data_IF_403301503069
#
_entry.id   IF_403301503069
#
_cell.length_a   1.000
_cell.length_b   1.000
_cell.length_c   1.000
_cell.angle_alpha   90.00
_cell.angle_beta   90.00
_cell.angle_gamma   90.00
#
_symmetry.space_group_name_H-M   'P 1'
#
loop_
_entity.id
_entity.type
_entity.pdbx_description
1 polymer ?
#
# COMPACT_ATOMS: atom_id res chain seq x y z
N UNK A 1 -16.35 10.31 22.37
CA UNK A 1 -15.40 8.90 21.91
C UNK A 1 -15.00 8.47 20.75
N UNK A 2 -14.28 8.10 20.74
CA UNK A 2 -13.94 7.40 19.25
C UNK A 2 -13.43 5.97 19.64
N UNK A 3 -14.02 5.16 18.94
CA UNK A 3 -13.29 3.45 18.93
C UNK A 3 -12.08 3.58 17.61
N UNK A 4 -11.21 2.31 17.93
CA UNK A 4 -10.19 2.39 17.34
C UNK A 4 -9.88 0.72 17.02
N UNK A 5 -9.97 0.27 16.09
CA UNK A 5 -9.03 -0.91 15.82
C UNK A 5 -8.44 -1.27 14.53
N UNK A 6 -7.47 -2.42 14.77
CA UNK A 6 -6.22 -2.32 13.94
C UNK A 6 -5.94 -3.72 13.19
N UNK A 7 -5.56 -3.51 11.95
CA UNK A 7 -5.48 -4.89 10.95
C UNK A 7 -4.34 -4.61 10.35
N UNK A 8 -3.41 -6.25 10.55
CA UNK A 8 -1.83 -6.20 9.31
C UNK A 8 -2.34 -7.26 8.14
N UNK A 9 -1.74 -6.42 7.60
CA UNK A 9 -2.16 -7.03 6.03
C UNK A 9 -1.15 -7.24 5.13
N UNK A 10 -0.52 -8.37 4.79
CA UNK A 10 0.72 -8.87 4.27
C UNK A 10 0.24 -8.15 2.17
N UNK A 11 1.52 -7.57 2.19
CA UNK A 11 1.60 -6.75 0.60
C UNK A 11 2.25 -7.96 -0.20
N UNK A 12 3.43 -8.49 0.31
CA UNK A 12 4.06 -9.29 -0.53
C UNK A 12 5.21 -9.22 -0.49
N UNK A 13 5.91 -9.68 -2.36
CA UNK A 13 6.88 -8.82 -2.27
C UNK A 13 7.03 -8.00 -3.27
N UNK A 14 7.65 -6.86 -3.08
CA UNK A 14 8.14 -5.93 -3.67
C UNK A 14 9.16 -5.28 -4.38
N UNK A 15 9.61 -5.20 -5.92
CA UNK A 15 11.20 -4.43 -6.03
C UNK A 15 11.08 -2.77 -6.03
N UNK A 16 11.89 -2.06 -5.91
CA UNK A 16 12.11 -0.58 -5.77
C UNK A 16 13.34 -0.35 -5.36
N UNK A 17 13.62 1.06 -6.16
CA UNK A 17 15.14 1.26 -5.82
C UNK A 17 14.93 3.09 -5.30
N UNK A 18 15.67 3.94 -4.88
CA UNK A 18 15.75 5.06 -4.18
C UNK A 18 16.55 6.10 -4.97
N UNK A 19 16.33 6.49 -6.52
CA UNK A 19 17.16 6.78 -7.07
C UNK A 19 17.99 7.90 -6.98
N UNK A 20 17.67 8.74 -5.77
CA UNK A 20 18.82 10.02 -5.63
C UNK A 20 19.32 9.44 -4.54
N UNK A 21 19.15 8.46 -3.82
CA UNK A 21 20.25 7.62 -2.93
C UNK A 21 21.64 7.86 -3.32
N UNK A 22 22.52 7.95 -2.34
CA UNK A 22 24.01 8.36 -2.30
C UNK A 22 24.43 6.78 -1.68
N UNK A 23 23.77 5.91 -1.58
CA UNK A 23 24.06 4.44 -1.41
C UNK A 23 23.28 3.04 -2.04
N UNK A 24 23.92 2.20 -1.18
CA UNK A 24 23.49 0.62 -2.00
C UNK A 24 21.84 0.91 -2.35
N UNK A 25 20.69 1.50 -1.82
CA UNK A 25 19.31 2.02 -2.07
C UNK A 25 19.20 2.61 -3.51
N UNK A 26 20.51 3.17 -3.70
CA UNK A 26 19.83 3.23 -5.59
C UNK A 26 20.37 1.92 -6.66
N UNK A 27 20.51 1.07 -5.57
CA UNK A 27 20.18 -0.57 -6.85
C UNK A 27 19.00 -0.72 -6.50
N UNK A 28 18.65 -1.60 -7.93
CA UNK A 28 17.11 -2.21 -7.80
C UNK A 28 17.18 -3.34 -6.61
N UNK A 29 16.46 -3.75 -5.57
CA UNK A 29 16.28 -4.45 -4.94
C UNK A 29 15.01 -4.66 -4.29
N UNK A 30 14.55 -6.11 -3.31
CA UNK A 30 13.11 -6.33 -3.18
C UNK A 30 13.28 -6.19 -1.80
N UNK A 31 11.97 -6.30 -1.38
CA UNK A 31 11.11 -7.14 -0.10
C UNK A 31 10.34 -7.25 0.32
N UNK A 32 10.31 -8.24 1.21
CA UNK A 32 8.72 -8.78 1.40
C UNK A 32 8.18 -7.17 2.52
N UNK A 33 6.91 -7.34 2.11
CA UNK A 33 6.42 -5.72 2.91
C UNK A 33 4.98 -5.99 3.50
N UNK A 34 4.71 -5.99 4.57
CA UNK A 34 3.66 -5.48 5.41
C UNK A 34 3.00 -4.53 5.81
N UNK A 35 1.61 -3.99 5.87
CA UNK A 35 1.17 -2.50 6.39
C UNK A 35 0.12 -3.23 7.35
N UNK A 36 0.57 -1.97 8.06
CA UNK A 36 -0.15 -2.29 9.54
C UNK A 36 -1.53 -1.11 9.41
N UNK A 37 -2.91 -1.34 9.70
CA UNK A 37 -3.90 -0.04 9.43
C UNK A 37 -4.58 0.03 10.94
N UNK A 38 -4.72 1.29 11.29
CA UNK A 38 -5.94 2.08 12.22
C UNK A 38 -7.01 2.56 11.35
N UNK A 39 -8.21 1.95 12.23
CA UNK A 39 -9.33 2.73 11.84
C UNK A 39 -10.36 2.83 12.69
N UNK A 40 -10.63 3.68 12.70
CA UNK A 40 -11.49 4.69 13.71
C UNK A 40 -13.20 5.06 13.18
N UNK A 41 -13.70 5.01 14.28
CA UNK A 41 -15.50 5.02 14.20
C UNK A 41 -15.68 6.18 15.33
N UNK A 42 -16.77 6.80 15.01
CA UNK A 42 -17.10 7.23 16.34
C UNK A 42 -18.47 6.55 17.23
N UNK A 43 -19.52 5.68 16.01
CA UNK A 43 -20.07 4.64 15.88
C UNK A 43 -20.14 3.62 15.39
N UNK A 44 -20.32 2.38 16.39
CA UNK A 44 -19.71 1.10 16.07
C UNK A 44 -21.27 0.57 14.90
N UNK A 45 -21.02 -0.33 14.53
CA UNK A 45 -21.64 -0.96 13.38
C UNK A 45 -22.73 -2.00 14.69
N UNK A 46 -23.96 -2.72 14.14
CA UNK A 46 -24.89 -3.58 15.19
C UNK A 46 -23.74 -4.58 15.74
N UNK A 47 -22.85 -5.35 15.36
CA UNK A 47 -22.16 -6.09 15.61
C UNK A 47 -20.98 -5.36 16.90
N UNK A 48 -21.17 -4.44 16.87
CA UNK A 48 -20.12 -3.67 17.81
C UNK A 48 -18.60 -3.37 17.50
N UNK A 49 -18.68 -3.38 15.89
CA UNK A 49 -17.47 -3.18 15.13
C UNK A 49 -17.28 -1.95 14.79
N UNK A 50 -15.71 -1.71 14.50
CA UNK A 50 -15.21 -0.27 13.62
C UNK A 50 -15.90 -0.59 12.47
N UNK A 51 -15.23 -1.83 12.43
CA UNK A 51 -15.35 -2.10 11.13
C UNK A 51 -15.16 -3.76 10.86
N UNK A 52 -15.83 -4.41 9.75
CA UNK A 52 -15.78 -5.84 9.42
C UNK A 52 -14.65 -5.99 8.90
N UNK A 53 -13.79 -6.94 9.34
CA UNK A 53 -12.37 -7.28 8.92
C UNK A 53 -13.00 -8.36 7.54
N UNK A 54 -13.69 -9.07 7.92
CA UNK A 54 -14.35 -10.05 7.03
C UNK A 54 -14.45 -9.75 5.61
N UNK A 55 -15.38 -8.24 5.57
CA UNK A 55 -15.29 -7.04 5.06
C UNK A 55 -13.83 -6.51 4.02
N UNK A 56 -12.92 -6.91 4.44
CA UNK A 56 -11.56 -6.17 4.19
C UNK A 56 -11.14 -7.31 2.78
N UNK A 57 -11.50 -8.29 2.55
CA UNK A 57 -10.78 -9.47 1.68
C UNK A 57 -10.30 -8.41 0.28
N UNK A 58 -11.64 -7.62 -0.35
CA UNK A 58 -11.46 -6.79 -1.73
C UNK A 58 -10.38 -6.17 -1.26
N UNK A 59 -9.93 -4.98 0.00
CA UNK A 59 -8.82 -3.88 0.27
C UNK A 59 -7.40 -5.17 0.29
N UNK A 60 -7.70 -5.81 0.61
CA UNK A 60 -6.18 -7.24 0.95
C UNK A 60 -5.87 -7.10 -0.81
N UNK A 61 -6.89 -7.77 -1.44
CA UNK A 61 -6.82 -7.65 -3.29
C UNK A 61 -6.14 -6.67 -3.88
N UNK A 62 -6.85 -5.83 -3.61
CA UNK A 62 -5.89 -4.03 -4.48
C UNK A 62 -4.55 -3.63 -4.03
N UNK A 63 -4.28 -4.08 -2.41
CA UNK A 63 -3.04 -3.64 -1.85
C UNK A 63 -1.95 -4.76 -2.55
N UNK A 64 -2.53 -6.14 -2.64
CA UNK A 64 -1.64 -7.27 -3.07
C UNK A 64 -1.58 -7.02 -5.07
N UNK A 65 -2.03 -6.50 -5.55
CA UNK A 65 -2.49 -6.53 -6.82
C UNK A 65 -0.85 -5.44 -7.40
N UNK A 66 -1.41 -4.11 -5.94
CA UNK A 66 -0.32 -2.87 -6.29
C UNK A 66 1.16 -3.53 -6.13
N UNK A 67 1.39 -4.18 -4.95
CA UNK A 67 2.40 -4.60 -4.16
C UNK A 67 3.12 -5.53 -4.68
N UNK A 68 2.54 -7.15 -4.92
CA UNK A 68 2.95 -8.27 -4.39
C UNK A 68 3.23 -9.08 -6.15
N UNK A 69 4.67 -9.43 -6.26
CA UNK A 69 5.56 -9.43 -7.39
C UNK A 69 5.50 -8.56 -8.37
N UNK A 70 5.44 -7.37 -7.77
CA UNK A 70 5.92 -5.71 -8.51
C UNK A 70 6.88 -5.43 -8.67
N UNK A 71 6.84 -4.26 -9.95
CA UNK A 71 8.37 -3.42 -9.61
C UNK A 71 7.80 -1.98 -9.71
N UNK A 72 7.65 -1.48 -8.09
CA UNK A 72 7.27 0.06 -7.95
C UNK A 72 8.51 0.89 -8.20
N UNK A 73 8.55 2.17 -9.55
CA UNK A 73 9.26 2.98 -10.13
C UNK A 73 8.63 4.42 -9.72
N UNK A 74 9.60 4.83 -9.61
CA UNK A 74 8.82 6.54 -9.33
C UNK A 74 9.13 6.99 -11.03
N UNK A 75 7.87 8.10 -11.17
CA UNK A 75 7.27 8.51 -12.58
C UNK A 75 8.85 9.20 -12.53
N UNK A 76 9.69 9.85 -11.45
CA UNK A 76 10.64 10.77 -12.01
C UNK A 76 12.10 9.75 -12.38
N UNK A 77 12.00 8.76 -12.12
CA UNK A 77 13.01 7.89 -12.19
C UNK A 77 13.70 8.06 -13.37
N UNK A 78 15.09 8.57 -13.37
CA UNK A 78 15.68 8.87 -14.91
C UNK A 78 15.84 7.43 -16.03
N UNK A 79 15.53 6.52 -15.40
CA UNK A 79 15.68 5.01 -15.61
C UNK A 79 14.09 4.22 -16.51
N UNK A 80 12.99 5.47 -15.66
CA UNK A 80 11.61 4.90 -16.27
C UNK A 80 11.22 4.32 -17.78
N UNK A 81 12.56 5.06 -18.44
CA UNK A 81 11.77 4.34 -19.80
C UNK A 81 12.64 2.44 -19.69
N UNK A 82 13.51 2.36 -19.53
CA UNK A 82 13.96 1.40 -19.34
C UNK A 82 13.41 0.19 -18.58
N UNK A 83 12.52 0.61 -17.44
CA UNK A 83 11.78 -0.24 -16.69
C UNK A 83 10.68 -0.60 -17.58
N UNK A 84 9.98 0.69 -18.67
CA UNK A 84 8.56 0.59 -19.48
C UNK A 84 9.43 -0.67 -20.48
N UNK A 85 11.04 -0.71 -20.89
CA UNK A 85 10.75 -1.75 -21.84
C UNK A 85 11.45 -3.26 -21.39
N UNK A 86 11.46 -2.93 -20.13
CA UNK A 86 11.50 -4.52 -19.45
C UNK A 86 9.79 -5.11 -19.17
N UNK A 87 9.06 -4.38 -19.07
CA UNK A 87 7.62 -4.70 -19.02
C UNK A 87 6.97 -4.90 -19.79
N UNK A 88 7.25 -4.46 -21.17
CA UNK A 88 6.85 -4.79 -22.43
C UNK A 88 7.32 -6.21 -22.78
N UNK A 89 8.77 -6.29 -22.02
CA UNK A 89 9.46 -7.47 -22.65
C UNK A 89 9.09 -8.75 -21.54
N UNK A 90 7.82 -8.20 -20.84
CA UNK A 90 7.37 -9.44 -19.99
C UNK A 90 8.54 -10.02 -18.59
N UNK A 91 9.50 -9.27 -18.33
CA UNK A 91 10.47 -9.53 -17.72
C UNK A 91 9.98 -8.59 -16.07
N UNK A 92 9.19 -7.67 -15.79
CA UNK A 92 8.56 -7.25 -14.86
C UNK A 92 7.13 -6.83 -14.61
N UNK A 93 6.79 -7.00 -13.85
CA UNK A 93 4.58 -5.90 -14.08
C UNK A 93 5.43 -4.63 -12.88
N UNK A 94 5.39 -3.98 -13.95
CA UNK A 94 5.66 -2.38 -13.14
C UNK A 94 4.44 -1.47 -12.78
N UNK A 95 5.05 -1.32 -11.89
CA UNK A 95 3.66 -0.12 -11.07
C UNK A 95 4.42 1.70 -11.11
N UNK A 96 3.76 2.48 -11.47
CA UNK A 96 4.39 4.00 -11.64
C UNK A 96 3.40 4.20 -10.75
N UNK A 97 4.43 5.41 -10.00
CA UNK A 97 4.38 5.76 -8.51
C UNK A 97 4.87 7.02 -8.48
N UNK A 98 4.35 8.15 -7.63
CA UNK A 98 4.68 9.58 -7.60
C UNK A 98 5.89 9.47 -6.85
N UNK A 99 6.16 8.21 -5.75
CA UNK A 99 7.21 8.45 -4.71
C UNK A 99 7.38 6.77 -4.49
N UNK A 100 8.75 6.41 -3.94
CA UNK A 100 8.83 5.05 -3.54
C UNK A 100 9.70 5.02 -2.38
N UNK A 101 9.42 4.09 -1.23
CA UNK A 101 10.13 3.81 -0.33
C UNK A 101 9.04 3.68 0.61
N UNK A 102 9.27 3.53 1.82
CA UNK A 102 8.67 2.28 2.99
C UNK A 102 7.33 3.69 3.10
N UNK A 103 7.67 4.92 3.45
CA UNK A 103 6.98 6.40 3.87
C UNK A 103 6.04 6.49 2.82
N UNK A 104 6.39 6.56 1.17
CA UNK A 104 5.64 6.62 0.01
C UNK A 104 4.57 5.30 -0.06
N UNK A 105 4.98 4.53 0.18
CA UNK A 105 3.85 3.41 0.20
C UNK A 105 3.19 2.82 1.81
N UNK A 106 3.75 3.70 2.71
CA UNK A 106 2.69 3.98 3.82
C UNK A 106 1.13 4.87 3.37
N UNK A 107 1.42 6.09 2.48
CA UNK A 107 0.73 7.07 2.05
C UNK A 107 0.09 6.34 1.04
N UNK A 108 0.78 5.79 0.13
CA UNK A 108 -0.22 5.47 -0.91
C UNK A 108 -1.51 3.91 -0.20
N UNK A 109 -0.68 3.32 0.70
CA UNK A 109 -1.81 2.36 1.14
C UNK A 109 -2.85 2.97 2.37
N UNK A 110 -2.69 3.93 2.98
CA UNK A 110 -3.24 4.80 3.64
C UNK A 110 -4.64 5.60 2.73
N UNK A 111 -3.97 5.75 1.71
CA UNK A 111 -5.14 6.12 0.83
C UNK A 111 -6.34 4.89 0.54
N UNK A 112 -5.35 4.09 0.07
CA UNK A 112 -6.29 3.09 -0.64
C UNK A 112 -7.27 2.41 0.74
N UNK A 113 -6.94 2.53 1.93
CA UNK A 113 -7.58 1.92 2.85
C UNK A 113 -8.30 2.58 3.54
N UNK A 114 -8.31 4.35 3.23
CA UNK A 114 -9.05 4.82 3.46
C UNK A 114 -10.71 5.23 2.70
N UNK A 115 -10.04 5.30 1.52
CA UNK A 115 -11.17 5.08 0.25
C UNK A 115 -12.32 4.12 0.71
N UNK A 116 -11.50 3.01 0.85
CA UNK A 116 -12.32 1.95 1.09
C UNK A 116 -13.23 1.12 2.26
N UNK A 117 -12.79 1.64 2.94
CA UNK A 117 -13.69 1.53 4.66
C UNK A 117 -14.86 2.73 4.31
N UNK A 118 -14.55 4.01 4.06
CA UNK A 118 -15.31 4.74 4.04
C UNK A 118 -16.33 4.26 3.25
N UNK A 119 -15.55 3.99 2.19
CA UNK A 119 -17.11 3.03 0.69
C UNK A 119 -17.72 2.34 1.43
N UNK A 120 -16.95 1.12 2.23
CA UNK A 120 -18.14 0.28 2.55
C UNK A 120 -18.96 0.77 3.72
N UNK A 121 -18.60 1.60 4.62
CA UNK A 121 -19.76 2.02 5.49
C UNK A 121 -20.31 3.11 5.77
N UNK A 122 -20.69 3.64 4.24
CA UNK A 122 -20.75 4.78 4.53
C UNK A 122 -20.15 6.24 5.00
N UNK A 123 -18.81 6.46 5.13
CA UNK A 123 -18.54 7.13 6.00
C UNK A 123 -18.16 7.12 7.47
N UNK A 124 -18.99 6.21 7.83
CA UNK A 124 -18.96 5.64 9.67
C UNK A 124 -17.35 5.66 9.72
N UNK A 125 -17.05 5.03 9.28
CA UNK A 125 -15.49 4.41 9.44
C UNK A 125 -14.55 4.91 8.44
N UNK A 126 -13.56 5.56 9.29
CA UNK A 126 -11.88 5.83 8.39
C UNK A 126 -10.76 5.44 8.97
N UNK A 127 -9.66 5.16 7.72
CA UNK A 127 -8.44 4.81 8.29
C UNK A 127 -7.64 6.05 8.82
N UNK A 128 -7.07 6.02 9.66
CA UNK A 128 -6.65 7.27 10.48
C UNK A 128 -4.79 7.24 10.57
N UNK A 129 -4.38 6.09 10.19
CA UNK A 129 -2.84 5.84 10.09
C UNK A 129 -2.77 5.00 9.37
N UNK A 130 -1.34 4.43 8.34
CA UNK A 130 -0.86 3.28 8.33
C UNK A 130 0.25 3.20 8.24
N UNK A 131 0.93 2.04 8.05
CA UNK A 131 2.50 1.90 8.41
C UNK A 131 2.99 0.70 7.98
N UNK A 132 3.93 1.19 7.23
CA UNK A 132 4.40 -0.09 6.34
C UNK A 132 5.96 -0.53 6.39
N UNK A 133 6.44 -1.86 6.52
CA UNK A 133 7.39 -2.38 7.57
C UNK A 133 7.92 -3.55 6.40
N UNK A 134 9.57 -4.12 6.64
CA UNK A 134 9.94 -5.16 6.29
C UNK A 134 9.80 -6.27 7.19
#
# INVERSE_FOLDING_TARGET
MSFQSTKIIELGSCAFRQPNANSHCKYLHGYRLTAKFWFEAKHLDQNNWVVDFGGLKDLKNILRDQFDHTTCISRSDPYVNEFKKLRDAGVCDLRLMDGVGIEMFSEWCFKAANKFVAGITNNRCQCIKAEVFE
#
